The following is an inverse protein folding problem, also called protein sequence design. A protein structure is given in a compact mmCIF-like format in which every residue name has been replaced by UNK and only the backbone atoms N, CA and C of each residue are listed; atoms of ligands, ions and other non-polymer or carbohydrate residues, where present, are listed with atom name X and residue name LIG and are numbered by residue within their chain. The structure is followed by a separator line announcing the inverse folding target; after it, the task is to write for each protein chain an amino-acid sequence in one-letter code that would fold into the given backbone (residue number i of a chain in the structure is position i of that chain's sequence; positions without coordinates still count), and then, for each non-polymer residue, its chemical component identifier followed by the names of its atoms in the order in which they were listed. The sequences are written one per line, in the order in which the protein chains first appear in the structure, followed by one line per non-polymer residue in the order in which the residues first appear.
data_IF_357988888088
#
_entry.id   IF_357988888088
#
_cell.length_a   1.000
_cell.length_b   1.000
_cell.length_c   1.000
_cell.angle_alpha   90.00
_cell.angle_beta   90.00
_cell.angle_gamma   90.00
#
_symmetry.space_group_name_H-M   'P 1'
#
loop_
_entity.id
_entity.type
_entity.pdbx_description
1 polymer ?
#
# COMPACT_ATOMS: atom_id res chain seq x y z
N UNK A 1 2.25 -63.20 20.24
CA UNK A 1 1.97 -61.88 19.76
C UNK A 1 2.72 -60.68 19.42
N UNK A 2 2.98 -60.77 17.86
CA UNK A 2 4.04 -60.21 17.20
C UNK A 2 3.54 -59.61 15.89
N UNK A 3 1.86 -59.62 15.76
CA UNK A 3 1.41 -58.65 14.54
C UNK A 3 0.34 -57.47 14.98
N UNK A 4 0.64 -57.93 16.70
CA UNK A 4 -0.14 -56.24 16.80
C UNK A 4 0.60 -54.84 16.94
N UNK A 5 1.87 -54.88 16.95
CA UNK A 5 2.68 -53.73 16.77
C UNK A 5 2.89 -53.17 15.18
N UNK A 6 2.98 -54.39 14.58
CA UNK A 6 3.73 -53.17 12.91
C UNK A 6 2.19 -53.05 12.39
N UNK A 7 1.30 -53.47 12.60
CA UNK A 7 -0.62 -52.96 11.94
C UNK A 7 -0.26 -51.39 12.77
N UNK A 8 -0.25 -51.50 13.57
CA UNK A 8 -0.13 -50.35 14.42
C UNK A 8 0.36 -49.23 14.30
N UNK A 9 2.04 -49.36 13.95
CA UNK A 9 2.91 -48.89 13.36
C UNK A 9 2.83 -48.56 11.55
N UNK A 10 1.76 -49.65 10.88
CA UNK A 10 1.63 -49.29 9.60
C UNK A 10 0.31 -48.15 9.93
N UNK A 11 -0.72 -48.39 10.67
CA UNK A 11 -1.42 -47.37 10.52
C UNK A 11 -1.01 -45.64 10.96
N UNK A 12 -0.12 -45.91 11.94
CA UNK A 12 -0.10 -44.29 12.14
C UNK A 12 0.97 -43.53 11.07
N UNK A 13 1.49 -44.63 10.17
CA UNK A 13 2.43 -44.05 8.96
C UNK A 13 1.57 -43.76 7.85
N UNK A 14 0.85 -44.79 7.75
CA UNK A 14 -0.74 -44.33 6.86
C UNK A 14 -1.57 -42.67 7.11
N UNK A 15 -1.39 -42.87 8.72
CA UNK A 15 -2.60 -41.52 8.98
C UNK A 15 -1.52 -39.98 9.01
N UNK A 16 0.12 -40.25 9.70
CA UNK A 16 0.97 -39.48 9.25
C UNK A 16 1.11 -38.96 7.43
N UNK A 17 0.65 -40.29 6.81
CA UNK A 17 0.82 -40.13 5.10
C UNK A 17 -0.01 -39.00 4.46
N UNK A 18 -1.99 -39.34 4.90
CA UNK A 18 -3.25 -38.89 5.26
C UNK A 18 -2.59 -37.33 5.71
N UNK A 19 -1.63 -37.08 6.84
CA UNK A 19 -2.05 -35.77 7.11
C UNK A 19 -1.07 -34.52 6.77
N UNK A 20 -0.04 -35.81 6.10
CA UNK A 20 1.07 -34.87 4.97
C UNK A 20 1.05 -34.76 3.41
N UNK A 21 -0.12 -35.47 3.22
CA UNK A 21 -0.70 -35.12 1.65
C UNK A 21 -1.86 -34.38 2.14
N UNK A 22 -1.51 -33.22 2.84
CA UNK A 22 -2.09 -32.18 3.45
C UNK A 22 -3.69 -31.67 2.59
N UNK A 23 -4.73 -32.06 3.04
CA UNK A 23 -6.19 -31.08 2.97
C UNK A 23 -5.93 -29.57 2.64
N UNK A 24 -4.84 -29.32 1.78
CA UNK A 24 -4.46 -28.29 1.19
C UNK A 24 -5.06 -28.44 -0.53
N UNK A 25 -6.50 -27.11 -0.16
CA UNK A 25 -6.72 -27.14 -2.24
C UNK A 25 -5.81 -27.10 -3.22
N UNK A 26 -5.73 -27.77 -4.63
CA UNK A 26 -4.60 -27.59 -5.12
C UNK A 26 -4.88 -25.94 -5.83
N UNK A 27 -3.82 -25.49 -6.45
CA UNK A 27 -3.24 -24.90 -6.65
C UNK A 27 -4.78 -24.10 -7.58
N UNK A 28 -5.22 -24.70 -8.31
CA UNK A 28 -6.32 -24.68 -9.35
C UNK A 28 -7.34 -24.69 -9.03
N UNK A 29 -7.63 -25.36 -7.64
CA UNK A 29 -9.24 -25.37 -7.00
C UNK A 29 -9.40 -23.89 -6.31
N UNK A 30 -7.79 -23.65 -5.61
CA UNK A 30 -8.16 -22.50 -4.95
C UNK A 30 -8.41 -21.10 -5.70
N UNK A 31 -7.89 -21.61 -7.61
CA UNK A 31 -8.67 -20.14 -8.48
C UNK A 31 -9.97 -20.31 -9.05
N UNK A 32 -10.28 -21.20 -9.18
CA UNK A 32 -11.22 -21.63 -9.44
C UNK A 32 -12.51 -21.24 -8.44
N UNK A 33 -12.12 -21.35 -6.74
CA UNK A 33 -13.50 -21.20 -5.62
C UNK A 33 -13.22 -19.43 -5.68
N UNK A 34 -11.99 -18.72 -5.79
CA UNK A 34 -11.88 -17.75 -5.59
C UNK A 34 -12.52 -16.56 -6.54
N UNK A 35 -12.43 -17.47 -8.51
CA UNK A 35 -13.03 -16.84 -9.14
C UNK A 35 -14.67 -17.10 -8.73
N UNK A 36 -15.27 -17.99 -8.38
CA UNK A 36 -16.41 -18.09 -7.92
C UNK A 36 -16.79 -16.92 -6.85
N UNK A 37 -16.39 -16.72 -5.84
CA UNK A 37 -16.61 -15.57 -4.52
C UNK A 37 -16.33 -14.70 -5.53
N UNK A 38 -15.06 -14.29 -6.58
CA UNK A 38 -15.50 -12.93 -6.93
C UNK A 38 -16.66 -12.76 -7.85
N UNK A 39 -17.33 -13.30 -8.06
CA UNK A 39 -18.69 -13.25 -8.67
C UNK A 39 -19.89 -12.28 -7.84
N UNK A 40 -19.82 -12.97 -6.06
CA UNK A 40 -20.57 -12.06 -5.21
C UNK A 40 -20.18 -10.75 -4.78
N UNK A 41 -18.09 -10.42 -5.35
CA UNK A 41 -18.26 -9.14 -5.10
C UNK A 41 -18.98 -7.75 -5.33
N UNK A 42 -19.37 -6.83 -4.45
CA UNK A 42 -19.86 -5.59 -5.13
C UNK A 42 -19.21 -5.39 -6.39
N UNK A 43 -19.82 -4.33 -7.41
CA UNK A 43 -19.43 -4.14 -8.22
C UNK A 43 -19.33 -2.36 -8.20
N UNK A 44 -18.02 -1.85 -8.80
CA UNK A 44 -17.92 -0.22 -8.92
C UNK A 44 -17.27 -0.02 -9.32
N UNK A 45 -18.18 0.45 -11.24
CA UNK A 45 -17.79 0.79 -12.63
C UNK A 45 -16.76 1.43 -12.31
N UNK A 46 -16.67 2.93 -12.08
CA UNK A 46 -15.45 3.91 -11.87
C UNK A 46 -14.42 3.65 -11.37
N UNK A 47 -14.22 2.74 -10.34
CA UNK A 47 -13.36 2.25 -9.63
C UNK A 47 -12.59 1.32 -10.89
N UNK A 48 -13.65 -0.29 -10.82
CA UNK A 48 -13.02 -0.75 -12.16
C UNK A 48 -12.42 -0.22 -13.50
N UNK A 49 -13.09 0.57 -13.97
CA UNK A 49 -12.58 1.24 -15.06
C UNK A 49 -11.13 1.76 -15.08
N UNK A 50 -11.03 2.78 -13.97
CA UNK A 50 -9.67 3.35 -13.41
C UNK A 50 -8.82 2.46 -12.49
N UNK A 51 -9.29 1.74 -12.22
CA UNK A 51 -8.04 0.11 -12.01
C UNK A 51 -8.62 -1.02 -12.27
N UNK A 52 -8.41 -1.50 -13.77
CA UNK A 52 -8.21 -2.46 -14.47
C UNK A 52 -8.09 -3.73 -13.88
N UNK A 53 -8.48 -4.80 -13.53
CA UNK A 53 -7.76 -6.02 -13.20
C UNK A 53 -6.15 -6.81 -14.21
N UNK A 54 -5.29 -6.84 -13.27
CA UNK A 54 -4.11 -7.09 -14.54
C UNK A 54 -4.28 -8.37 -14.62
N UNK A 55 -3.61 -8.94 -15.73
CA UNK A 55 -3.09 -10.26 -16.58
C UNK A 55 -3.49 -11.48 -15.96
N UNK A 56 -2.55 -11.21 -14.50
CA UNK A 56 -2.33 -12.92 -13.98
C UNK A 56 -3.74 -12.67 -12.70
N UNK A 57 -4.23 -11.72 -12.79
CA UNK A 57 -5.65 -11.47 -11.74
C UNK A 57 -6.29 -13.12 -11.82
N UNK A 58 -6.58 -13.74 -12.54
CA UNK A 58 -7.03 -14.94 -12.93
C UNK A 58 -6.32 -16.26 -12.57
N UNK A 59 -4.92 -15.97 -12.25
CA UNK A 59 -3.72 -16.89 -12.19
C UNK A 59 -3.35 -17.19 -10.50
N UNK A 60 -3.24 -16.19 -10.19
CA UNK A 60 -2.99 -16.04 -8.84
C UNK A 60 -4.15 -15.86 -7.48
N UNK A 61 -4.10 -16.96 -6.92
CA UNK A 61 -5.08 -16.90 -5.33
C UNK A 61 -4.20 -15.82 -4.17
N UNK A 62 -5.17 -15.46 -3.71
CA UNK A 62 -4.89 -14.82 -2.19
C UNK A 62 -4.43 -15.55 -1.20
N UNK A 63 -5.20 -16.66 -1.77
CA UNK A 63 -4.79 -17.73 -0.22
C UNK A 63 -5.09 -17.23 1.35
N UNK A 64 -5.28 -17.94 1.86
CA UNK A 64 -5.51 -17.67 3.55
C UNK A 64 -6.61 -16.79 4.30
N UNK A 65 -7.18 -15.94 3.45
CA UNK A 65 -8.44 -15.42 3.72
C UNK A 65 -9.66 -15.26 2.52
N UNK A 66 -10.97 -14.94 2.99
CA UNK A 66 -11.69 -14.15 1.74
C UNK A 66 -11.35 -12.40 2.46
N UNK A 67 -11.26 -11.95 1.57
CA UNK A 67 -10.78 -10.59 1.46
C UNK A 67 -12.00 -9.44 2.00
N UNK A 68 -13.17 -10.23 1.61
CA UNK A 68 -14.53 -9.38 1.96
C UNK A 68 -14.81 -9.55 3.11
N UNK A 69 -14.47 -10.90 3.86
CA UNK A 69 -14.98 -11.37 4.91
C UNK A 69 -13.91 -11.81 5.79
N UNK A 70 -13.35 -11.26 7.00
CA UNK A 70 -11.80 -11.59 7.64
C UNK A 70 -12.12 -11.42 9.06
N UNK A 71 -11.02 -12.11 9.76
CA UNK A 71 -11.36 -11.82 11.41
C UNK A 71 -9.69 -10.87 11.29
N UNK A 72 -9.74 -10.10 12.19
CA UNK A 72 -8.01 -9.31 12.89
C UNK A 72 -6.86 -10.88 12.45
N UNK A 73 -7.12 -11.77 13.66
CA UNK A 73 -6.33 -13.23 13.19
C UNK A 73 -6.36 -13.80 12.09
N UNK A 74 -6.95 -13.80 11.14
CA UNK A 74 -7.44 -14.13 9.59
C UNK A 74 -6.34 -13.01 8.67
N UNK A 75 -6.34 -12.00 9.30
CA UNK A 75 -5.29 -10.79 8.47
C UNK A 75 -4.37 -10.98 8.77
N UNK A 76 -3.84 -11.22 10.47
CA UNK A 76 -2.55 -11.20 10.63
C UNK A 76 -1.76 -12.73 10.38
N UNK A 77 -2.81 -13.53 10.01
CA UNK A 77 -2.38 -15.02 9.22
C UNK A 77 -1.34 -14.63 8.04
N UNK A 78 -2.66 -14.36 7.10
CA UNK A 78 -1.93 -13.80 5.85
C UNK A 78 -0.84 -12.85 5.51
N UNK A 79 -0.55 -12.21 6.67
CA UNK A 79 0.01 -11.40 6.80
C UNK A 79 1.95 -12.02 6.76
N UNK A 80 1.70 -13.13 7.89
CA UNK A 80 2.99 -14.21 8.49
C UNK A 80 3.00 -15.12 7.39
N UNK A 81 2.17 -15.62 6.20
CA UNK A 81 2.36 -16.21 5.73
C UNK A 81 1.95 -15.89 4.25
N UNK A 82 1.99 -14.92 3.55
CA UNK A 82 2.24 -14.11 2.40
C UNK A 82 3.03 -13.54 2.50
N UNK A 83 3.92 -14.68 1.55
CA UNK A 83 5.35 -14.18 1.01
C UNK A 83 5.95 -14.95 -0.29
N UNK A 84 6.96 -14.86 -1.02
CA UNK A 84 7.36 -14.98 -2.43
C UNK A 84 6.60 -14.64 -3.31
N UNK A 85 7.19 -14.93 -4.72
CA UNK A 85 7.14 -13.94 -5.88
C UNK A 85 5.75 -13.12 -6.02
N UNK A 86 4.72 -14.26 -5.71
CA UNK A 86 3.39 -13.53 -5.73
C UNK A 86 2.73 -12.72 -4.97
N UNK A 87 3.69 -12.40 -3.73
CA UNK A 87 3.17 -11.84 -2.38
C UNK A 87 2.35 -10.27 -2.98
N UNK A 88 2.93 -9.33 -3.84
CA UNK A 88 2.45 -8.34 -4.27
C UNK A 88 1.34 -8.40 -4.84
N UNK A 89 0.55 -9.32 -5.69
CA UNK A 89 -0.39 -9.84 -6.58
C UNK A 89 -1.28 -10.04 -5.43
N UNK A 90 -1.22 -10.93 -4.90
CA UNK A 90 -2.45 -10.93 -3.45
C UNK A 90 -2.54 -10.17 -2.98
N UNK A 91 -1.42 -9.27 -2.77
CA UNK A 91 -1.89 -8.05 -1.24
C UNK A 91 -2.56 -6.96 -2.65
N UNK A 92 -2.21 -6.75 -4.02
CA UNK A 92 -3.25 -5.79 -4.82
C UNK A 92 -4.60 -6.69 -5.10
N UNK A 93 -4.90 -7.74 -5.46
CA UNK A 93 -5.81 -8.31 -4.99
C UNK A 93 -7.00 -8.19 -3.93
N UNK A 94 -6.34 -8.33 -2.06
CA UNK A 94 -6.81 -7.60 -1.18
C UNK A 94 -7.25 -6.53 -1.13
N UNK A 95 -6.62 -5.46 -1.66
CA UNK A 95 -6.57 -4.10 -1.58
C UNK A 95 -7.73 -3.89 -2.63
N UNK A 96 -7.52 -4.37 -3.59
CA UNK A 96 -8.68 -4.35 -4.66
C UNK A 96 -10.16 -4.37 -4.46
N UNK A 97 -10.33 -6.09 -3.43
CA UNK A 97 -11.36 -6.10 -2.98
C UNK A 97 -11.66 -5.08 -1.96
N UNK A 98 -10.56 -4.57 -0.85
CA UNK A 98 -11.47 -3.62 0.24
C UNK A 98 -11.58 -2.40 -0.32
N UNK A 99 -11.23 -2.17 -1.20
CA UNK A 99 -11.66 -0.79 -2.36
C UNK A 99 -13.18 -1.09 -2.79
N UNK A 100 -13.68 -2.21 -3.36
CA UNK A 100 -14.83 -2.65 -3.84
C UNK A 100 -15.98 -2.84 -2.39
N UNK A 101 -15.61 -3.28 -1.20
CA UNK A 101 -16.32 -3.81 -0.17
C UNK A 101 -16.59 -2.65 0.19
N UNK A 102 -15.86 -1.36 0.26
CA UNK A 102 -15.78 -0.37 1.36
C UNK A 102 -16.70 1.04 0.39
N UNK A 103 -16.59 0.57 -0.47
CA UNK A 103 -16.95 1.87 -2.38
C UNK A 103 -16.30 2.93 -1.83
N UNK A 104 -15.58 3.56 -0.73
CA UNK A 104 -15.11 4.99 -0.49
C UNK A 104 -15.45 5.58 1.01
N UNK A 105 -16.48 4.30 1.91
CA UNK A 105 -17.00 5.02 3.07
C UNK A 105 -15.59 4.73 4.33
N UNK A 106 -14.42 4.19 4.15
CA UNK A 106 -13.42 4.05 5.00
C UNK A 106 -12.49 4.31 4.34
N UNK A 107 -12.25 5.71 4.04
CA UNK A 107 -10.43 6.06 3.31
C UNK A 107 -9.66 5.53 4.10
N UNK A 108 -9.74 5.86 5.42
CA UNK A 108 -8.71 5.19 6.29
C UNK A 108 -8.62 3.87 5.99
N UNK A 109 -8.96 2.88 6.35
CA UNK A 109 -8.76 1.58 5.91
C UNK A 109 -8.39 1.13 4.38
N UNK A 110 -9.05 1.87 3.70
CA UNK A 110 -8.53 2.34 2.57
C UNK A 110 -5.98 2.63 2.54
N UNK A 111 -6.21 3.92 2.74
CA UNK A 111 -5.41 4.38 2.90
C UNK A 111 -4.29 3.33 3.64
N UNK A 112 -4.53 2.68 4.82
CA UNK A 112 -3.89 1.73 5.62
C UNK A 112 -3.28 0.72 4.50
N UNK A 113 -4.18 0.32 3.69
CA UNK A 113 -3.97 -0.69 2.50
C UNK A 113 -2.43 -0.48 1.84
N UNK A 114 -2.93 0.91 1.11
CA UNK A 114 -2.00 1.17 0.41
C UNK A 114 -0.85 1.82 0.40
N UNK A 115 -0.25 2.02 1.68
CA UNK A 115 0.99 2.46 1.90
C UNK A 115 2.01 1.02 2.43
N UNK A 116 1.44 -0.32 0.98
CA UNK A 116 1.66 -1.22 1.68
C UNK A 116 2.79 -1.76 0.41
N UNK A 117 2.51 -1.17 -0.48
CA UNK A 117 2.75 -1.43 -2.35
C UNK A 117 3.79 -0.61 -2.43
N UNK A 118 4.85 -1.00 -3.35
CA UNK A 118 5.86 -0.35 -3.80
C UNK A 118 6.05 -0.63 -5.29
N UNK A 119 5.26 -1.14 -6.16
CA UNK A 119 5.38 -2.02 -7.45
C UNK A 119 4.56 -1.13 -7.91
N UNK A 120 4.87 -0.98 -9.19
CA UNK A 120 4.06 -0.57 -10.52
C UNK A 120 2.84 -0.86 -10.51
N UNK A 121 2.62 -2.26 -10.91
CA UNK A 121 1.08 -2.73 -10.66
C UNK A 121 0.25 -1.91 -9.57
N UNK A 122 0.58 -1.17 -8.54
CA UNK A 122 -0.28 -0.39 -7.52
C UNK A 122 -0.22 0.82 -7.98
N UNK A 123 0.08 1.41 -9.52
CA UNK A 123 0.02 2.81 -9.68
C UNK A 123 -1.69 3.39 -10.28
N UNK A 124 -2.40 2.34 -10.15
CA UNK A 124 -3.78 2.31 -10.32
C UNK A 124 -4.91 2.83 -9.38
N UNK A 125 -4.25 1.90 -8.35
CA UNK A 125 -4.68 2.19 -7.34
C UNK A 125 -4.51 3.29 -6.10
N UNK A 126 -3.32 4.44 -6.07
CA UNK A 126 -2.51 4.84 -5.65
C UNK A 126 -3.48 6.34 -6.33
N UNK A 127 -3.49 6.63 -8.22
CA UNK A 127 -3.69 7.04 -9.24
C UNK A 127 -5.28 7.60 -8.48
N UNK A 128 -6.11 6.35 -8.41
CA UNK A 128 -7.19 6.49 -8.30
C UNK A 128 -7.55 6.91 -6.92
N UNK A 129 -6.88 6.82 -5.91
CA UNK A 129 -7.07 7.11 -4.32
C UNK A 129 -6.52 8.85 -4.39
N UNK A 130 -5.60 9.05 -4.93
CA UNK A 130 -4.84 10.29 -4.41
C UNK A 130 -6.23 11.47 -5.52
N UNK A 131 -6.73 10.78 -7.08
CA UNK A 131 -7.58 11.62 -7.09
C UNK A 131 -9.58 11.55 -6.73
N UNK A 132 -9.21 10.97 -5.72
CA UNK A 132 -10.98 10.75 -5.11
C UNK A 132 -10.73 11.30 -4.08
N UNK A 133 -9.87 11.06 -3.02
CA UNK A 133 -9.40 10.55 -1.75
C UNK A 133 -8.25 12.15 -1.05
N UNK A 134 -7.62 13.16 -2.14
CA UNK A 134 -7.01 13.74 -1.47
C UNK A 134 -7.16 15.01 -0.62
N UNK A 135 -8.50 15.41 -0.70
CA UNK A 135 -9.20 16.29 0.08
C UNK A 135 -9.46 15.85 1.51
N UNK A 136 -10.32 14.33 1.29
CA UNK A 136 -10.77 13.77 2.88
C UNK A 136 -9.74 13.79 3.79
N UNK A 137 -10.35 14.18 5.13
CA UNK A 137 -9.90 14.31 6.83
C UNK A 137 -10.52 13.87 7.24
N UNK A 138 -10.19 12.79 7.73
CA UNK A 138 -11.17 11.63 9.08
C UNK A 138 -10.22 12.13 10.33
N UNK A 139 -9.44 12.61 10.53
CA UNK A 139 -8.61 13.40 11.58
C UNK A 139 -8.79 14.70 12.02
N UNK A 140 -9.09 14.91 13.15
CA UNK A 140 -9.52 16.39 13.99
C UNK A 140 -8.26 17.23 13.21
N UNK A 141 -8.60 18.20 12.90
CA UNK A 141 -7.72 19.60 13.32
C UNK A 141 -6.82 20.18 13.81
N UNK A 142 -6.73 19.63 14.92
CA UNK A 142 -5.62 19.51 16.51
C UNK A 142 -4.99 18.31 15.77
N UNK A 143 -5.20 17.73 15.58
CA UNK A 143 -3.72 16.26 15.37
C UNK A 143 -2.12 16.80 15.25
N UNK A 144 -1.68 16.61 16.90
CA UNK A 144 0.40 16.89 16.90
C UNK A 144 0.55 15.88 15.47
N UNK A 145 0.36 14.63 15.22
CA UNK A 145 0.57 14.10 14.10
C UNK A 145 -0.62 13.14 13.18
N UNK A 146 -1.21 14.29 11.96
CA UNK A 146 -2.28 13.38 11.00
C UNK A 146 -2.42 12.14 10.29
N UNK A 147 -2.45 11.26 10.96
CA UNK A 147 -2.47 9.72 10.10
C UNK A 147 -3.35 10.21 8.66
N UNK A 148 -3.90 10.72 8.33
CA UNK A 148 -4.81 11.10 7.35
C UNK A 148 -4.03 11.67 6.25
N UNK A 149 -3.43 13.02 7.09
CA UNK A 149 -2.29 13.48 5.92
C UNK A 149 -0.82 12.26 5.54
N UNK A 150 -0.20 11.84 6.82
CA UNK A 150 0.89 11.00 6.68
C UNK A 150 0.79 9.40 5.51
N UNK A 151 -0.81 9.25 5.27
CA UNK A 151 -0.92 8.13 4.81
C UNK A 151 -1.18 8.83 3.36
N UNK A 152 -1.96 9.82 2.90
CA UNK A 152 -1.83 10.67 1.53
C UNK A 152 -0.78 11.09 1.08
N UNK A 153 0.29 11.65 1.82
CA UNK A 153 1.72 11.89 1.59
C UNK A 153 2.51 10.39 1.24
N UNK A 154 2.46 9.48 1.94
CA UNK A 154 3.11 8.53 1.70
C UNK A 154 2.68 7.69 0.46
N UNK A 155 1.51 7.59 0.11
CA UNK A 155 0.52 7.55 -1.15
C UNK A 155 1.04 7.95 -2.40
N UNK A 156 0.95 9.36 -1.89
CA UNK A 156 0.98 10.28 -2.99
C UNK A 156 2.65 10.31 -3.43
N UNK A 157 3.81 10.56 -2.62
CA UNK A 157 5.19 10.29 -2.76
C UNK A 157 5.32 8.68 -3.59
N UNK A 158 5.21 7.64 -3.42
CA UNK A 158 5.01 6.87 -4.16
C UNK A 158 4.79 6.95 -5.50
N UNK A 159 3.24 7.59 -5.92
CA UNK A 159 2.16 7.27 -7.23
C UNK A 159 3.88 8.42 -7.64
N UNK A 160 4.26 9.69 -7.19
CA UNK A 160 5.08 10.81 -7.74
C UNK A 160 6.00 10.02 -8.33
N UNK A 161 7.03 9.43 -7.67
CA UNK A 161 8.24 8.67 -7.96
C UNK A 161 7.57 7.80 -9.14
N UNK A 162 6.61 7.23 -9.73
CA UNK A 162 6.75 6.51 -11.16
C UNK A 162 5.81 7.66 -11.89
N UNK A 163 5.09 8.64 -11.22
CA UNK A 163 5.08 9.88 -12.42
C UNK A 163 6.25 10.69 -13.28
N UNK A 164 7.63 10.41 -11.88
CA UNK A 164 8.53 11.48 -12.42
C UNK A 164 9.59 10.36 -13.91
N UNK A 165 9.80 9.20 -13.29
CA UNK A 165 10.36 8.36 -13.80
C UNK A 165 9.65 8.10 -15.31
N UNK A 166 8.73 8.18 -15.15
CA UNK A 166 7.45 7.93 -17.04
C UNK A 166 7.23 9.25 -17.53
N UNK A 167 7.71 10.03 -16.92
CA UNK A 167 7.72 11.59 -17.74
C UNK A 167 7.15 12.63 -17.95
N UNK A 168 5.82 12.01 -16.78
CA UNK A 168 4.79 12.86 -16.87
C UNK A 168 4.45 13.87 -15.56
N UNK A 169 5.53 15.15 -15.96
CA UNK A 169 6.53 16.02 -15.33
C UNK A 169 5.02 16.98 -14.61
N UNK A 170 3.97 17.41 -15.65
CA UNK A 170 3.33 18.32 -15.37
C UNK A 170 2.09 17.62 -14.48
N UNK A 171 1.89 16.57 -14.48
CA UNK A 171 0.92 15.48 -13.49
C UNK A 171 1.54 15.35 -12.49
N UNK A 172 2.64 15.21 -12.27
CA UNK A 172 3.20 15.28 -10.58
C UNK A 172 3.55 16.42 -10.52
N UNK A 173 3.49 17.83 -11.01
CA UNK A 173 3.48 18.59 -10.34
C UNK A 173 1.91 19.29 -9.76
N UNK A 174 1.31 18.85 -10.37
CA UNK A 174 -0.41 18.95 -9.90
C UNK A 174 -0.64 18.00 -8.34
N UNK A 175 0.20 16.88 -8.54
CA UNK A 175 -0.08 16.11 -7.51
C UNK A 175 0.62 16.48 -6.54
N UNK A 176 2.13 17.25 -6.34
CA UNK A 176 2.41 17.79 -5.36
C UNK A 176 2.04 18.65 -4.67
N UNK A 177 1.44 19.68 -5.81
CA UNK A 177 0.93 21.23 -5.70
C UNK A 177 -0.16 20.97 -4.60
N UNK A 178 -1.41 19.86 -4.74
CA UNK A 178 -2.15 19.45 -3.69
C UNK A 178 -1.63 19.02 -2.57
N UNK A 179 -0.72 17.60 -2.56
CA UNK A 179 -0.39 17.21 -1.54
C UNK A 179 0.46 18.65 -0.48
N UNK A 180 0.72 19.81 -0.99
CA UNK A 180 1.52 20.87 -0.13
C UNK A 180 0.29 21.98 0.45
N UNK A 181 -0.88 21.74 -0.46
CA UNK A 181 -1.59 23.07 -0.01
C UNK A 181 -2.78 21.95 1.15
N UNK A 182 -3.20 20.57 1.05
CA UNK A 182 -3.74 19.50 1.74
C UNK A 182 -3.59 19.10 3.01
N UNK A 183 -2.34 19.08 2.90
CA UNK A 183 -1.52 17.64 4.02
C UNK A 183 -0.27 18.06 4.48
N UNK A 184 0.84 18.79 3.81
CA UNK A 184 1.66 19.19 4.52
C UNK A 184 2.60 19.94 5.52
N UNK A 185 1.33 20.78 5.98
CA UNK A 185 1.20 21.20 7.31
C UNK A 185 0.64 20.50 8.38
N UNK A 186 0.38 19.20 8.24
CA UNK A 186 -0.21 18.85 9.28
C UNK A 186 0.04 17.20 9.08
N UNK A 187 1.33 16.70 8.62
CA UNK A 187 2.42 15.59 8.12
C UNK A 187 3.02 15.60 9.29
N UNK A 188 3.49 14.80 9.76
CA UNK A 188 5.07 14.41 10.49
C UNK A 188 6.03 14.69 9.57
N UNK A 189 7.04 15.06 10.44
CA UNK A 189 8.76 15.36 10.06
C UNK A 189 8.94 14.56 8.54
N UNK A 190 9.03 13.13 9.27
CA UNK A 190 9.72 12.24 7.57
C UNK A 190 8.64 12.18 6.86
N UNK A 191 7.06 12.38 6.91
CA UNK A 191 6.38 12.31 5.61
C UNK A 191 6.69 14.03 5.15
N UNK A 192 7.08 14.91 5.46
CA UNK A 192 7.67 16.21 4.96
C UNK A 192 8.71 16.12 4.24
N UNK A 193 9.51 14.89 5.08
CA UNK A 193 10.74 14.78 4.42
C UNK A 193 10.92 14.29 2.91
N UNK A 194 9.99 13.61 2.75
CA UNK A 194 9.65 12.54 1.53
C UNK A 194 8.67 13.42 0.69
N UNK A 195 8.10 14.45 0.92
CA UNK A 195 7.10 15.35 0.02
C UNK A 195 8.43 16.00 -0.79
N UNK A 196 8.84 16.86 0.22
CA UNK A 196 10.08 17.67 -0.22
C UNK A 196 11.07 17.35 -1.16
N UNK A 197 11.80 15.78 -0.49
CA UNK A 197 12.71 14.71 -1.64
C UNK A 197 12.20 14.21 -2.73
N UNK A 198 11.10 14.05 -2.76
CA UNK A 198 10.00 13.97 -4.61
C UNK A 198 10.41 15.38 -5.18
N UNK A 199 9.54 16.61 -4.02
CA UNK A 199 9.66 17.60 -4.62
C UNK A 199 11.04 18.22 -5.44
N UNK A 200 11.99 18.24 -5.00
CA UNK A 200 13.65 18.20 -5.38
C UNK A 200 13.25 17.24 -7.43
N UNK A 201 12.92 15.58 -6.91
CA UNK A 201 13.38 15.09 -7.45
C UNK A 201 12.43 15.76 -9.02
N UNK A 202 11.49 16.39 -9.01
CA UNK A 202 11.27 16.49 -9.67
C UNK A 202 10.99 18.08 -10.65
N UNK A 203 11.77 18.62 -10.03
CA UNK A 203 12.23 20.32 -9.71
C UNK A 203 13.55 20.00 -10.62
N UNK A 204 14.60 18.95 -9.96
CA UNK A 204 15.86 18.96 -11.06
C UNK A 204 15.38 18.04 -12.79
N UNK A 205 14.07 17.92 -12.87
CA UNK A 205 13.71 17.36 -14.26
C UNK A 205 13.36 18.24 -15.06
N UNK A 206 12.86 19.58 -14.34
CA UNK A 206 12.22 21.01 -15.01
C UNK A 206 12.69 22.00 -14.99
N UNK A 207 13.74 21.99 -14.03
CA UNK A 207 14.32 23.40 -13.76
C UNK A 207 15.80 22.93 -13.15
N UNK A 208 16.76 24.38 -13.19
CA UNK A 208 17.91 24.53 -13.19
C UNK A 208 18.46 24.35 -11.71
N UNK A 209 19.68 23.43 -11.30
CA UNK A 209 19.60 23.44 -9.90
C UNK A 209 19.73 24.34 -9.14
N UNK A 210 20.14 25.67 -9.20
CA UNK A 210 19.82 26.74 -8.65
C UNK A 210 18.47 27.33 -8.36
N UNK A 211 17.68 26.97 -9.31
CA UNK A 211 15.85 27.64 -9.49
C UNK A 211 15.13 26.37 -8.05
N UNK A 212 15.76 25.07 -8.48
CA UNK A 212 15.18 23.82 -7.42
C UNK A 212 15.58 24.02 -6.31
N UNK A 213 16.69 24.30 -5.91
CA UNK A 213 17.40 24.14 -4.65
C UNK A 213 16.54 25.77 -3.90
N UNK A 214 16.26 27.01 -4.87
CA UNK A 214 15.80 28.52 -4.12
C UNK A 214 14.44 28.47 -4.04
N UNK A 215 13.93 27.42 -4.63
CA UNK A 215 12.24 26.75 -4.53
C UNK A 215 12.32 25.98 -3.33
N UNK A 216 12.99 25.45 -3.08
CA UNK A 216 13.14 24.30 -1.65
C UNK A 216 13.60 24.60 -0.28
N UNK A 217 14.85 25.77 -0.32
CA UNK A 217 15.36 26.30 1.11
C UNK A 217 14.46 26.70 2.00
N UNK A 218 13.27 27.37 1.95
CA UNK A 218 12.25 28.03 2.89
C UNK A 218 11.64 26.66 3.17
N UNK A 219 11.33 25.71 2.70
CA UNK A 219 10.71 24.43 3.43
C UNK A 219 12.19 23.26 3.95
N UNK A 220 13.38 23.89 3.77
CA UNK A 220 14.31 22.73 4.46
C UNK A 220 14.64 23.84 5.50
N UNK A 221 14.57 25.05 5.79
CA UNK A 221 15.22 26.10 6.89
C UNK A 221 14.28 25.59 7.85
N UNK A 222 12.70 26.03 7.29
CA UNK A 222 11.63 26.11 8.48
C UNK A 222 11.73 24.44 9.28
N UNK A 223 12.12 23.19 8.11
CA UNK A 223 11.76 22.14 8.93
C UNK A 223 13.37 21.87 9.59
N UNK A 224 13.97 22.33 9.26
CA UNK A 224 15.57 22.43 10.81
C UNK A 224 14.84 22.94 11.74
N UNK A 225 14.19 24.03 11.62
CA UNK A 225 13.64 25.01 12.92
C UNK A 225 13.55 24.18 13.71
N UNK A 226 11.93 23.60 13.13
CA UNK A 226 11.35 22.69 13.92
C UNK A 226 11.75 21.52 14.22
N UNK A 227 12.81 20.94 13.51
CA UNK A 227 14.05 19.80 14.53
C UNK A 227 14.60 20.42 15.33
N UNK A 228 14.68 21.55 15.49
CA UNK A 228 16.10 21.91 16.36
C UNK A 228 14.82 22.79 17.71
N UNK A 229 13.99 23.02 17.38
CA UNK A 229 12.87 23.32 18.64
C UNK A 229 12.60 22.08 19.49
N UNK A 230 12.52 20.43 18.64
CA UNK A 230 12.26 19.68 18.84
C UNK A 230 13.58 18.48 19.51
N UNK A 231 14.65 19.28 19.64
CA UNK A 231 15.76 18.22 19.75
C UNK A 231 16.02 16.90 19.13
N UNK A 232 15.93 17.45 17.44
CA UNK A 232 15.41 15.93 17.00
C UNK A 232 16.52 15.58 16.08
N UNK A 233 18.16 15.80 16.80
CA UNK A 233 18.75 15.78 15.56
C UNK A 233 18.57 14.99 14.23
N UNK A 234 18.22 13.52 14.64
CA UNK A 234 18.29 12.49 12.92
C UNK A 234 17.42 13.34 12.29
N UNK A 235 16.32 14.01 12.20
CA UNK A 235 15.92 14.91 11.60
C UNK A 235 16.50 16.12 10.79
N UNK A 236 17.28 16.73 11.82
CA UNK A 236 18.05 18.09 11.42
C UNK A 236 19.42 17.62 10.18
N UNK A 237 19.77 16.04 10.84
CA UNK A 237 20.61 15.89 9.66
C UNK A 237 20.09 15.68 8.26
N UNK A 238 19.25 14.62 8.62
CA UNK A 238 18.34 14.51 6.81
C UNK A 238 18.15 16.14 6.38
N UNK A 239 17.74 17.05 7.20
CA UNK A 239 17.62 18.22 6.73
C UNK A 239 18.65 19.05 5.71
N UNK A 240 19.70 18.66 6.62
CA UNK A 240 20.75 19.38 6.19
C UNK A 240 21.25 18.32 5.09
N UNK A 241 20.70 17.38 4.71
CA UNK A 241 21.78 16.62 3.72
C UNK A 241 20.49 16.19 2.10
N UNK A 242 19.82 17.00 2.09
CA UNK A 242 18.73 17.21 0.98
C UNK A 242 19.16 18.68 0.02
#
# INVERSE_FOLDING_TARGET
MRYSRLLISFLMSFIWLLVATGCGDSYQELVEREAEQQKSWPSWPEFEVAVPKPEWWHSVPIKYLDPMNYTPEEMKAYHDKNTGIDKYKRDFKVLYARMLKNRGNDVQEMAGFLGRGTVREFNPLYAFYISNYMDETWQSEHCGQCNDANAAINIGTQWLYRLIEDGEYGRAQQVIAQLFKLKYARAIPMQRYYLIRSYRHLLLKTQSRDEAYAILKPYIVNNITLAEHANDQNMMQRWMNL
#
